data_IF_807537984260
#
_entry.id   IF_807537984260
#
_cell.length_a   1.000
_cell.length_b   1.000
_cell.length_c   1.000
_cell.angle_alpha   90.00
_cell.angle_beta   90.00
_cell.angle_gamma   90.00
#
_symmetry.space_group_name_H-M   'P 1'
#
loop_
_entity.id
_entity.type
_entity.pdbx_description
1 polymer ?
#
# COMPACT_ATOMS: atom_id res chain seq x y z
N UNK A 1 19.81 -1.49 12.09
CA UNK A 1 18.50 -1.90 11.07
C UNK A 1 17.58 -1.47 11.98
N UNK A 2 17.13 0.34 12.32
CA UNK A 2 15.93 0.71 13.33
C UNK A 2 15.40 1.77 12.75
N UNK A 3 14.83 2.18 11.84
CA UNK A 3 15.14 3.38 10.80
C UNK A 3 13.65 3.70 10.40
N UNK A 4 12.96 2.39 9.94
CA UNK A 4 11.53 2.35 9.26
C UNK A 4 10.37 2.61 10.49
N UNK A 5 11.10 1.78 11.53
CA UNK A 5 9.67 1.26 12.29
C UNK A 5 9.25 3.06 13.36
N UNK A 6 10.98 3.57 13.68
CA UNK A 6 10.69 4.88 14.05
C UNK A 6 9.82 6.24 13.56
N UNK A 7 10.02 6.27 12.21
CA UNK A 7 9.22 7.31 11.32
C UNK A 7 7.11 6.84 11.67
N UNK A 8 7.40 5.45 11.10
CA UNK A 8 5.87 4.86 11.43
C UNK A 8 4.95 5.13 12.67
N UNK A 9 5.84 4.62 13.80
CA UNK A 9 5.37 4.85 15.13
C UNK A 9 5.27 5.83 15.58
N UNK A 10 6.13 7.32 15.69
CA UNK A 10 6.19 8.50 16.31
C UNK A 10 4.86 9.44 15.56
N UNK A 11 4.14 9.67 14.69
CA UNK A 11 3.08 10.32 14.38
C UNK A 11 1.60 9.62 14.20
N UNK A 12 1.26 8.61 15.42
CA UNK A 12 0.07 8.04 15.68
C UNK A 12 -0.85 9.11 16.20
N UNK A 13 -0.28 10.17 16.15
CA UNK A 13 -1.08 11.80 17.29
C UNK A 13 -1.56 12.76 15.98
N UNK A 14 -3.08 13.25 15.79
CA UNK A 14 -3.71 13.70 15.00
C UNK A 14 -3.88 14.08 13.75
N UNK A 15 -5.28 13.87 13.62
CA UNK A 15 -5.72 14.10 12.54
C UNK A 15 -5.61 13.24 10.78
N UNK A 16 -6.82 12.57 10.54
CA UNK A 16 -7.06 11.19 9.75
C UNK A 16 -6.34 11.10 8.42
N UNK A 17 -5.66 11.84 8.13
CA UNK A 17 -4.54 11.84 6.46
C UNK A 17 -3.27 11.91 7.01
N UNK A 18 -3.01 11.59 8.54
CA UNK A 18 -1.65 12.01 8.56
C UNK A 18 -0.43 10.92 8.60
N UNK A 19 -1.08 9.70 8.35
CA UNK A 19 -0.55 8.47 7.83
C UNK A 19 -0.06 8.65 6.91
N UNK A 20 -1.19 8.45 5.40
CA UNK A 20 -1.23 8.67 4.07
C UNK A 20 -0.51 9.71 3.85
N UNK A 21 -0.14 11.02 3.81
CA UNK A 21 0.61 11.84 3.89
C UNK A 21 2.22 11.90 3.92
N UNK A 22 2.54 11.28 5.20
CA UNK A 22 3.58 10.26 6.32
C UNK A 22 4.58 9.51 5.00
N UNK A 23 3.42 8.87 4.43
CA UNK A 23 3.92 7.26 3.83
C UNK A 23 4.46 8.35 2.20
N UNK A 24 3.43 9.17 1.95
CA UNK A 24 4.10 9.82 0.47
C UNK A 24 5.08 10.51 0.86
N UNK A 25 5.20 11.23 1.61
CA UNK A 25 7.03 11.95 2.04
C UNK A 25 8.17 10.80 2.31
N UNK A 26 7.73 9.85 2.59
CA UNK A 26 9.27 8.53 2.74
C UNK A 26 9.27 7.65 1.56
N UNK A 27 7.94 7.65 0.62
CA UNK A 27 8.21 7.36 -0.85
C UNK A 27 8.96 8.57 -1.66
N UNK A 28 9.11 9.88 -1.44
CA UNK A 28 9.62 10.54 -2.34
C UNK A 28 11.13 10.72 -1.83
N UNK A 29 10.82 10.59 -0.48
CA UNK A 29 12.63 10.67 0.24
C UNK A 29 13.37 9.37 -0.17
N UNK A 30 12.73 8.30 -0.26
CA UNK A 30 13.66 7.08 -0.58
C UNK A 30 13.87 7.11 -2.59
N UNK A 31 13.01 8.30 -3.19
CA UNK A 31 13.30 8.46 -4.37
C UNK A 31 12.46 7.75 -5.53
N UNK A 32 11.37 7.45 -5.11
CA UNK A 32 10.55 7.47 -5.77
C UNK A 32 9.65 8.65 -6.68
N UNK A 33 8.81 8.55 -7.17
CA UNK A 33 7.98 9.42 -8.31
C UNK A 33 6.87 9.73 -8.77
N UNK A 34 5.96 9.90 -7.64
CA UNK A 34 4.55 10.00 -8.07
C UNK A 34 4.30 10.64 -9.59
N UNK A 35 3.54 10.18 -10.30
CA UNK A 35 3.41 9.77 -11.85
C UNK A 35 4.39 9.02 -12.43
N UNK A 36 5.36 8.11 -12.07
CA UNK A 36 6.08 7.71 -12.48
C UNK A 36 6.69 5.76 -11.83
N UNK A 37 6.64 6.51 -10.46
CA UNK A 37 6.51 4.98 -10.08
C UNK A 37 5.21 4.71 -9.01
N UNK A 38 4.48 5.56 -9.02
CA UNK A 38 2.97 5.29 -8.30
C UNK A 38 2.38 6.68 -8.29
N UNK A 39 1.24 6.17 -8.33
CA UNK A 39 -0.06 7.07 -7.96
C UNK A 39 -0.56 7.28 -6.63
N UNK A 40 -0.37 8.33 -5.97
CA UNK A 40 -1.19 8.66 -4.59
C UNK A 40 -2.95 8.99 -5.36
N UNK A 41 -3.98 8.32 -4.72
CA UNK A 41 -5.54 8.36 -4.77
C UNK A 41 -5.69 8.42 -6.16
N UNK A 42 -5.31 7.81 -6.96
CA UNK A 42 -5.76 7.45 -8.43
C UNK A 42 -7.28 7.45 -8.84
N UNK A 43 -7.72 8.19 -9.55
CA UNK A 43 -8.81 8.20 -10.02
C UNK A 43 -9.19 6.86 -10.84
N UNK A 44 -10.50 6.11 -9.58
CA UNK A 44 -11.14 4.55 -10.23
C UNK A 44 -12.33 5.05 -9.98
N UNK A 45 -12.86 3.52 -10.63
CA UNK A 45 -14.33 3.61 -9.98
C UNK A 45 -14.54 4.08 -8.42
N UNK A 46 -15.88 4.26 -7.45
CA UNK A 46 -16.25 4.89 -6.20
C UNK A 46 -16.50 3.75 -5.58
N UNK A 47 -15.85 2.49 -5.63
CA UNK A 47 -15.67 1.49 -4.74
C UNK A 47 -14.15 1.04 -4.70
N UNK A 48 -13.00 1.50 -5.26
CA UNK A 48 -11.90 0.88 -5.40
C UNK A 48 -10.57 1.63 -5.78
N UNK A 49 -10.96 2.82 -4.94
CA UNK A 49 -10.01 3.95 -4.66
C UNK A 49 -8.56 3.27 -3.81
N UNK A 50 -7.64 3.31 -3.94
CA UNK A 50 -6.62 2.43 -3.45
C UNK A 50 -5.84 3.87 -2.77
N UNK A 51 -5.41 4.12 -1.56
CA UNK A 51 -4.39 4.92 -1.28
C UNK A 51 -3.30 5.36 -2.22
N UNK A 52 -2.48 4.13 -2.58
CA UNK A 52 -1.86 4.01 -3.13
C UNK A 52 -1.79 2.93 -4.22
N UNK A 53 -1.22 3.44 -5.21
CA UNK A 53 -1.11 2.46 -6.93
C UNK A 53 0.25 2.02 -7.84
N UNK A 54 0.92 1.08 -7.51
CA UNK A 54 2.45 0.94 -7.56
C UNK A 54 2.28 -0.38 -8.82
N UNK A 55 2.90 0.06 -10.03
CA UNK A 55 3.50 0.89 -10.71
C UNK A 55 2.48 1.71 -11.16
N UNK A 56 2.88 2.79 -11.78
CA UNK A 56 1.46 3.93 -12.02
C UNK A 56 0.90 3.48 -12.93
N UNK A 57 -0.87 3.94 -12.82
CA UNK A 57 -1.67 3.76 -13.62
C UNK A 57 -1.59 3.41 -15.53
N UNK A 58 -0.36 4.29 -15.39
CA UNK A 58 0.11 4.27 -17.53
C UNK A 58 0.47 2.85 -17.40
N UNK A 59 1.36 2.51 -16.57
CA UNK A 59 2.15 1.46 -16.41
C UNK A 59 1.25 0.14 -16.88
N UNK A 60 1.61 -0.75 -18.10
CA UNK A 60 0.76 -2.08 -17.96
C UNK A 60 1.57 -3.18 -17.68
N UNK A 61 1.68 -3.35 -17.12
CA UNK A 61 2.37 -4.43 -16.16
C UNK A 61 0.99 -5.31 -15.67
N UNK A 62 1.57 -7.28 -16.07
CA UNK A 62 0.51 -8.52 -15.48
C UNK A 62 -0.19 -7.97 -14.11
N UNK A 63 0.88 -7.32 -13.06
CA UNK A 63 0.76 -7.66 -11.48
C UNK A 63 0.93 -5.82 -11.30
N UNK A 64 -0.14 -5.93 -10.04
CA UNK A 64 -0.09 -4.31 -9.37
C UNK A 64 -0.09 -4.64 -7.74
N UNK A 65 0.21 -3.74 -7.26
CA UNK A 65 0.51 -3.40 -5.61
C UNK A 65 -0.57 -2.05 -5.74
N UNK A 66 -1.57 -2.35 -5.27
CA UNK A 66 -2.36 -1.49 -3.82
C UNK A 66 -1.80 -1.85 -2.46
N UNK A 67 -1.14 -0.50 -2.16
CA UNK A 67 -0.66 -0.39 -0.37
C UNK A 67 -1.74 0.83 -0.40
N UNK A 68 -2.79 -0.31 0.42
CA UNK A 68 -3.76 0.76 1.53
C UNK A 68 -3.61 0.56 3.40
N UNK A 69 -4.18 1.48 3.45
CA UNK A 69 -3.72 2.14 5.43
C UNK A 69 -5.65 1.68 5.94
N UNK A 70 -6.65 1.34 5.34
CA UNK A 70 -7.90 1.18 5.74
C UNK A 70 -8.09 -0.22 6.05
N UNK A 71 -9.08 -0.30 7.11
CA UNK A 71 -9.32 -1.65 8.39
C UNK A 71 -9.99 -2.96 7.63
N UNK A 72 -9.39 -3.20 6.60
CA UNK A 72 -9.61 -4.26 5.74
C UNK A 72 -10.74 -4.69 4.81
N UNK A 73 -10.85 -5.56 4.26
CA UNK A 73 -11.66 -5.88 3.04
C UNK A 73 -12.87 -6.99 3.19
N UNK A 74 -13.51 -7.70 2.62
CA UNK A 74 -14.25 -8.33 2.30
C UNK A 74 -13.54 -9.81 2.05
N UNK A 75 -14.46 -11.02 2.13
CA UNK A 75 -13.32 -11.90 1.35
C UNK A 75 -13.75 -12.09 -0.33
N UNK A 76 -15.06 -11.30 -0.31
CA UNK A 76 -15.64 -11.12 -2.03
C UNK A 76 -14.69 -10.33 -2.67
N UNK A 77 -14.42 -9.04 -2.06
CA UNK A 77 -13.78 -7.96 -2.11
C UNK A 77 -11.92 -8.22 -2.59
N UNK A 78 -11.60 -8.94 -1.49
CA UNK A 78 -10.18 -9.98 -1.75
C UNK A 78 -10.14 -10.61 -2.97
N UNK A 79 -10.98 -11.74 -3.24
CA UNK A 79 -10.87 -12.50 -4.66
C UNK A 79 -10.85 -11.53 -5.63
N UNK A 80 -12.05 -10.97 -6.12
CA UNK A 80 -12.27 -9.54 -7.11
C UNK A 80 -10.55 -8.94 -6.99
N UNK A 81 -10.07 -8.67 -5.80
CA UNK A 81 -8.72 -8.06 -6.16
C UNK A 81 -7.58 -9.39 -6.96
N UNK A 82 -7.59 -10.22 -5.98
CA UNK A 82 -6.49 -11.17 -6.28
C UNK A 82 -6.60 -11.87 -7.92
N UNK A 83 -7.80 -11.66 -8.25
CA UNK A 83 -8.36 -12.34 -9.41
C UNK A 83 -7.70 -11.28 -10.11
N UNK A 84 -7.95 -10.19 -10.42
CA UNK A 84 -7.40 -8.83 -11.18
C UNK A 84 -5.64 -9.03 -11.30
N UNK A 85 -4.98 -9.97 -10.58
CA UNK A 85 -3.88 -9.91 -10.80
C UNK A 85 -3.17 -8.80 -9.60
N UNK A 86 -4.00 -8.17 -8.70
CA UNK A 86 -3.37 -7.23 -7.69
C UNK A 86 -3.05 -7.79 -6.54
N UNK A 87 -1.73 -7.34 -5.31
CA UNK A 87 -1.52 -7.69 -4.73
C UNK A 87 -1.98 -6.88 -3.52
N UNK A 88 -2.43 -6.68 -2.42
CA UNK A 88 -2.60 -5.77 -1.10
C UNK A 88 -1.06 -5.79 -0.18
N UNK A 89 -0.49 -4.82 0.04
CA UNK A 89 0.33 -4.32 0.11
C UNK A 89 -0.48 -3.78 2.00
N UNK A 90 -0.44 -4.07 2.89
CA UNK A 90 -0.62 -3.57 4.28
C UNK A 90 0.44 -3.83 5.55
N UNK A 91 -0.03 -2.45 6.17
CA UNK A 91 1.38 -2.10 7.13
C UNK A 91 0.51 -3.20 8.53
N UNK A 92 2.12 -4.14 9.03
CA UNK A 92 1.75 -5.27 10.14
C UNK A 92 0.72 -4.78 10.99
N UNK A 93 0.48 -3.33 11.57
CA UNK A 93 -0.25 -3.19 12.48
C UNK A 93 -1.91 -2.98 12.19
N UNK A 94 -1.83 -3.12 11.30
CA UNK A 94 -3.37 -2.83 10.59
C UNK A 94 -3.93 -4.25 9.74
N UNK A 95 -3.44 -5.02 9.86
CA UNK A 95 -3.40 -6.75 9.10
C UNK A 95 -4.04 -7.18 10.19
N UNK A 96 -4.39 -7.33 11.64
CA UNK A 96 -5.13 -7.15 12.29
C UNK A 96 -6.86 -7.18 12.08
N UNK A 97 -7.36 -6.03 11.45
CA UNK A 97 -8.36 -5.73 11.17
C UNK A 97 -9.02 -6.25 9.81
N UNK A 98 -7.96 -7.30 9.00
CA UNK A 98 -8.65 -8.17 7.98
C UNK A 98 -8.81 -9.84 8.67
N UNK A 99 -9.80 -10.28 8.36
CA UNK A 99 -10.47 -11.90 8.39
C UNK A 99 -8.59 -12.59 8.31
N UNK A 100 -9.10 -13.38 9.05
CA UNK A 100 -7.92 -14.59 9.47
C UNK A 100 -7.38 -15.38 7.97
N UNK A 101 -8.42 -16.12 7.01
CA UNK A 101 -8.25 -15.80 6.24
C UNK A 101 -7.94 -15.18 5.08
N UNK A 102 -7.53 -13.85 5.23
CA UNK A 102 -7.15 -12.90 4.08
C UNK A 102 -5.74 -12.91 4.57
N UNK A 103 -5.14 -12.57 5.45
CA UNK A 103 -3.89 -12.27 6.25
C UNK A 103 -2.41 -13.00 5.68
N UNK A 104 -3.04 -14.32 5.61
CA UNK A 104 -1.87 -14.80 4.97
C UNK A 104 -1.02 -14.60 3.74
N UNK A 105 -1.92 -13.60 2.86
CA UNK A 105 -2.13 -13.30 1.62
C UNK A 105 -1.70 -12.04 1.30
N UNK A 106 -1.38 -10.81 2.33
CA UNK A 106 -1.02 -9.86 2.63
C UNK A 106 0.07 -9.52 2.47
N UNK A 107 1.20 -8.63 1.98
CA UNK A 107 2.84 -8.34 1.62
C UNK A 107 2.41 -6.90 2.77
N UNK A 108 3.52 -7.65 3.27
CA UNK A 108 3.66 -6.01 4.37
C UNK A 108 4.27 -4.72 3.67
N UNK A 109 4.69 -3.52 4.50
CA UNK A 109 4.85 -2.60 3.53
C UNK A 109 6.42 -2.86 3.91
N UNK A 110 6.95 -3.23 4.44
CA UNK A 110 8.58 -3.61 4.47
C UNK A 110 9.11 -4.55 3.07
N UNK A 111 7.97 -5.38 3.61
CA UNK A 111 8.55 -6.65 2.51
C UNK A 111 8.63 -5.85 0.77
N UNK A 112 7.47 -5.26 0.69
CA UNK A 112 6.81 -4.33 -0.07
C UNK A 112 7.90 -3.92 -0.80
N UNK A 113 8.41 -2.76 0.09
CA UNK A 113 9.73 -1.59 -0.10
C UNK A 113 10.85 -2.30 -0.66
N UNK A 114 11.28 -3.90 -0.04
CA UNK A 114 12.38 -4.24 0.63
C UNK A 114 12.70 -4.66 -1.55
N UNK A 115 11.68 -5.32 -1.82
CA UNK A 115 11.05 -5.95 -3.44
C UNK A 115 11.65 -4.72 -4.57
N UNK A 116 10.92 -3.58 -3.95
CA UNK A 116 10.92 -2.45 -4.74
C UNK A 116 12.18 -1.67 -5.23
N UNK A 117 13.25 -1.45 -4.08
CA UNK A 117 14.32 -1.66 -3.90
C UNK A 117 15.08 -2.53 -4.47
N UNK A 118 15.20 -3.76 -4.95
CA UNK A 118 15.61 -4.69 -5.51
C UNK A 118 15.28 -4.64 -7.10
N UNK A 119 14.46 -4.21 -7.17
CA UNK A 119 14.18 -4.05 -8.99
C UNK A 119 14.42 -2.61 -9.44
N UNK A 120 15.02 -1.57 -8.66
CA UNK A 120 15.84 -0.12 -9.52
C UNK A 120 17.39 -0.28 -9.50
#
# INVERSE_FOLDING_TARGET
MEHAQSVLQRRKSRSGNSLELNLRQILLEEGFREGVHFDYKPESEPKREPDFLFPNAAERVPSKHILTLQQGVSMNQFREITEAGITLVVPVSLQSGYPAAIRPHLQTLESFLGDLRLLG
#
